data_IF_326797463544
#
_entry.id   IF_326797463544
#
_cell.length_a   1.000
_cell.length_b   1.000
_cell.length_c   1.000
_cell.angle_alpha   90.00
_cell.angle_beta   90.00
_cell.angle_gamma   90.00
#
_symmetry.space_group_name_H-M   'P 1'
#
loop_
_entity.id
_entity.type
_entity.pdbx_description
1 polymer ?
#
# COMPACT_ATOMS: atom_id res chain seq x y z
N UNK A 1 -11.69 -6.21 20.93
CA UNK A 1 -12.07 -5.55 19.20
C UNK A 1 -12.07 -4.30 19.24
N UNK A 2 -12.52 -3.23 19.93
CA UNK A 2 -12.06 -2.02 20.16
C UNK A 2 -10.82 -1.39 20.02
N UNK A 3 -10.13 -1.83 21.12
CA UNK A 3 -8.47 -0.90 21.70
C UNK A 3 -8.17 -1.04 20.06
N UNK A 4 -7.73 -2.47 19.20
CA UNK A 4 -7.50 -2.82 18.37
C UNK A 4 -7.98 -1.64 17.19
N UNK A 5 -8.69 -1.21 17.13
CA UNK A 5 -9.55 -0.74 15.76
C UNK A 5 -9.01 0.59 16.15
N UNK A 6 -9.12 1.51 17.86
CA UNK A 6 -8.30 2.25 18.19
C UNK A 6 -6.90 2.48 17.41
N UNK A 7 -6.09 1.51 18.03
CA UNK A 7 -4.77 1.65 17.63
C UNK A 7 -4.19 1.81 16.59
N UNK A 8 -4.75 1.04 15.92
CA UNK A 8 -5.35 1.29 13.46
C UNK A 8 -5.65 2.74 13.32
N UNK A 9 -6.54 2.99 13.85
CA UNK A 9 -7.10 4.39 13.63
C UNK A 9 -5.81 5.72 13.79
N UNK A 10 -4.83 5.75 14.95
CA UNK A 10 -3.62 6.09 15.32
C UNK A 10 -3.02 5.88 14.35
N UNK A 11 -2.61 4.96 14.22
CA UNK A 11 -1.52 4.31 13.14
C UNK A 11 -1.83 4.84 11.64
N UNK A 12 -2.94 5.23 11.31
CA UNK A 12 -3.78 5.10 9.66
C UNK A 12 -3.38 6.66 9.49
N UNK A 13 -3.62 7.03 10.91
CA UNK A 13 -3.45 8.84 10.50
C UNK A 13 -2.26 9.34 10.64
N UNK A 14 -1.48 8.81 11.46
CA UNK A 14 0.03 8.87 11.69
C UNK A 14 0.81 8.61 10.40
N UNK A 15 0.33 7.58 9.92
CA UNK A 15 1.12 7.10 8.48
C UNK A 15 0.63 8.43 7.29
N UNK A 16 -0.75 8.92 7.56
CA UNK A 16 -1.29 9.95 6.39
C UNK A 16 -0.67 11.26 6.60
N UNK A 17 -0.29 11.73 7.91
CA UNK A 17 -0.10 12.96 8.53
C UNK A 17 1.72 13.35 8.05
N UNK A 18 2.06 12.03 7.61
CA UNK A 18 3.87 11.71 7.07
C UNK A 18 3.87 11.61 5.93
N UNK A 19 2.41 12.56 5.04
CA UNK A 19 2.08 12.15 3.79
C UNK A 19 2.66 10.58 2.68
N UNK A 20 2.75 9.94 4.08
CA UNK A 20 2.99 8.38 2.79
C UNK A 20 1.04 7.85 2.00
N UNK A 21 1.36 7.75 1.14
CA UNK A 21 0.14 7.72 -0.09
C UNK A 21 -0.65 6.54 0.36
N UNK A 22 -1.11 6.11 1.53
CA UNK A 22 -1.99 5.42 2.03
C UNK A 22 -3.51 5.13 1.22
N UNK A 23 -3.55 3.84 1.04
CA UNK A 23 -5.10 4.27 -0.24
C UNK A 23 -5.52 3.18 0.06
N UNK A 24 -5.67 2.22 1.31
CA UNK A 24 -5.92 1.18 2.26
C UNK A 24 -5.33 0.25 3.08
N UNK A 25 -6.40 -0.64 3.51
CA UNK A 25 -5.64 -1.46 5.00
C UNK A 25 -6.56 -2.40 4.86
N UNK A 26 -5.81 -3.75 5.20
CA UNK A 26 -6.43 -5.26 5.70
C UNK A 26 -5.81 -5.77 6.68
N UNK A 27 -6.80 -6.15 7.60
CA UNK A 27 -6.43 -7.30 8.75
C UNK A 27 -6.70 -8.78 8.20
N UNK A 28 -5.38 -8.96 8.31
CA UNK A 28 -5.83 -11.05 8.09
C UNK A 28 -4.80 -11.80 8.68
N UNK A 29 -5.63 -12.20 9.90
CA UNK A 29 -5.18 -12.90 10.98
C UNK A 29 -4.50 -12.31 11.94
N UNK A 30 -2.97 -12.38 12.03
CA UNK A 30 -2.36 -11.06 13.42
C UNK A 30 -1.68 -10.31 12.48
N UNK A 31 -1.99 -10.31 11.20
CA UNK A 31 -1.13 -9.28 9.94
C UNK A 31 -2.06 -8.03 9.95
N UNK A 32 -1.92 -6.81 9.41
CA UNK A 32 -2.26 -6.10 9.12
C UNK A 32 -1.39 -5.52 7.76
N UNK A 33 -1.74 -5.75 6.55
CA UNK A 33 -1.49 -5.21 5.59
C UNK A 33 -1.81 -4.23 5.32
N UNK A 34 -0.77 -2.69 4.65
CA UNK A 34 -0.75 -1.23 4.11
C UNK A 34 -0.81 -1.44 2.63
N UNK A 35 -1.67 -0.86 1.86
CA UNK A 35 -1.86 -0.78 0.86
C UNK A 35 -1.21 0.61 0.31
N UNK A 36 -0.40 0.88 -0.25
CA UNK A 36 -0.09 2.21 -1.02
C UNK A 36 -0.30 2.51 -2.21
N UNK A 37 -0.13 3.59 -2.43
CA UNK A 37 -0.61 4.19 -4.26
C UNK A 37 0.55 3.46 -5.07
N UNK A 38 0.56 2.68 -6.05
CA UNK A 38 1.29 2.00 -6.75
C UNK A 38 0.95 0.55 -6.54
N UNK A 39 0.13 0.32 -5.91
CA UNK A 39 0.35 -0.99 -5.76
C UNK A 39 0.99 -2.13 -4.71
N UNK A 40 2.04 -0.74 -4.04
CA UNK A 40 2.82 -1.87 -2.92
C UNK A 40 2.41 -2.06 -1.65
N UNK A 41 2.58 -3.07 -1.34
CA UNK A 41 1.24 -3.53 -0.41
C UNK A 41 2.69 -3.80 1.08
N UNK A 42 2.60 -3.50 2.11
CA UNK A 42 3.48 -3.56 3.16
C UNK A 42 2.74 -4.31 4.41
N UNK A 43 3.48 -5.33 4.96
CA UNK A 43 2.86 -6.33 5.82
C UNK A 43 3.52 -6.31 7.55
N UNK A 44 2.43 -5.70 8.45
CA UNK A 44 3.05 -5.38 9.70
C UNK A 44 2.53 -6.64 10.48
N UNK A 45 2.76 -6.74 11.67
CA UNK A 45 2.92 -7.99 12.77
C UNK A 45 1.37 -7.04 13.16
N UNK A 46 0.37 -7.43 13.94
CA UNK A 46 -0.95 -6.66 14.87
C UNK A 46 -0.48 -6.58 16.11
N UNK A 47 0.25 -7.15 16.44
CA UNK A 47 0.84 -6.84 17.90
C UNK A 47 2.12 -5.72 18.03
N UNK A 48 1.99 -5.30 16.91
CA UNK A 48 3.06 -4.32 16.69
C UNK A 48 2.27 -2.77 16.65
N UNK A 49 0.95 -3.05 16.37
CA UNK A 49 0.08 -1.78 16.45
C UNK A 49 -0.04 -1.39 17.94
N UNK A 50 -0.35 -2.99 18.31
CA UNK A 50 -0.63 -2.57 19.93
C UNK A 50 0.24 -1.99 20.77
N UNK A 51 1.19 -2.35 20.34
CA UNK A 51 2.51 -2.60 21.88
C UNK A 51 3.63 -1.15 21.25
N UNK A 52 3.72 -1.23 19.83
CA UNK A 52 4.72 -0.59 19.33
C UNK A 52 4.14 1.14 19.24
N UNK A 53 4.85 2.38 18.87
CA UNK A 53 4.46 3.69 18.75
C UNK A 53 4.31 3.54 17.63
N UNK A 54 3.43 4.24 16.93
CA UNK A 54 3.22 4.61 15.42
C UNK A 54 3.70 5.61 14.92
N UNK A 55 4.77 5.94 15.47
CA UNK A 55 5.82 6.37 14.99
C UNK A 55 6.70 5.36 14.13
N UNK A 56 7.15 4.02 14.87
CA UNK A 56 7.77 3.18 14.67
C UNK A 56 7.46 2.56 13.47
N UNK A 57 6.11 2.48 13.36
CA UNK A 57 5.58 1.52 12.16
C UNK A 57 5.52 3.08 10.43
N UNK A 58 5.24 4.02 11.08
CA UNK A 58 5.58 4.86 10.08
C UNK A 58 7.04 4.22 9.37
N UNK A 59 7.88 4.63 10.40
CA UNK A 59 8.90 4.58 9.90
C UNK A 59 9.36 3.20 9.22
N UNK A 60 9.16 1.69 9.52
CA UNK A 60 9.19 0.85 8.92
C UNK A 60 8.28 1.12 7.49
N UNK A 61 7.06 1.71 7.36
CA UNK A 61 7.24 1.77 5.88
C UNK A 61 7.89 2.88 5.13
N UNK A 62 8.41 3.83 5.54
CA UNK A 62 9.55 4.97 4.76
C UNK A 62 10.70 3.87 4.30
N UNK A 63 10.99 2.68 5.34
CA UNK A 63 12.47 1.90 4.65
C UNK A 63 11.60 0.83 3.64
N UNK A 64 10.27 0.44 3.42
CA UNK A 64 10.13 -0.40 2.89
C UNK A 64 10.26 0.33 1.57
N UNK A 65 9.29 1.75 1.06
CA UNK A 65 9.44 1.98 0.19
C UNK A 65 10.67 2.80 -0.55
N UNK A 66 11.58 2.79 0.38
CA UNK A 66 12.73 3.91 -0.08
C UNK A 66 12.35 4.84 0.31
N UNK A 67 13.23 5.77 1.02
CA UNK A 67 12.45 7.21 1.64
C UNK A 67 12.65 8.14 0.64
N UNK A 68 12.92 8.47 -0.94
CA UNK A 68 12.83 9.38 -1.81
C UNK A 68 11.58 9.62 -2.17
N UNK A 69 10.48 9.02 -1.45
CA UNK A 69 9.07 9.55 -1.59
C UNK A 69 8.82 11.11 -1.69
N UNK A 70 8.81 11.95 -2.72
CA UNK A 70 7.77 13.50 -2.87
C UNK A 70 6.79 13.34 -1.66
N UNK A 71 6.63 14.55 -1.40
CA UNK A 71 5.32 14.37 0.25
C UNK A 71 4.21 14.35 -1.19
N UNK A 72 3.38 13.51 -1.02
CA UNK A 72 2.29 13.08 -1.38
C UNK A 72 1.34 13.84 -0.92
N UNK A 73 0.14 14.76 -1.93
CA UNK A 73 -1.13 15.45 -1.23
C UNK A 73 -1.80 14.56 -0.06
N UNK A 74 -2.23 14.78 1.03
CA UNK A 74 -2.57 13.88 2.80
C UNK A 74 -4.24 13.37 2.47
N UNK A 75 -4.38 12.67 1.98
CA UNK A 75 -5.62 12.08 1.68
C UNK A 75 -6.41 11.99 2.81
N UNK A 76 -7.88 12.31 2.47
CA UNK A 76 -8.89 12.55 3.82
C UNK A 76 -8.99 11.14 4.72
N UNK A 77 -9.43 11.14 5.57
CA UNK A 77 -9.26 9.63 6.23
C UNK A 77 -10.30 8.88 5.52
N UNK A 78 -11.33 9.57 5.29
CA UNK A 78 -12.24 8.92 4.81
C UNK A 78 -12.41 8.26 3.15
N UNK A 79 -10.63 8.59 2.44
CA UNK A 79 -10.41 7.86 1.55
C UNK A 79 -9.75 6.37 1.60
N UNK A 80 -9.38 6.32 2.73
CA UNK A 80 -8.64 5.01 3.34
C UNK A 80 -9.41 4.20 3.85
N UNK A 81 -9.58 3.14 2.94
CA UNK A 81 -10.84 2.30 2.94
C UNK A 81 -9.89 0.89 4.09
N UNK A 82 -10.86 0.86 3.99
CA UNK A 82 -10.90 -1.05 4.70
C UNK A 82 -11.48 -2.16 4.01
N UNK A 83 -10.33 -2.99 3.71
CA UNK A 83 -10.33 -3.65 2.77
C UNK A 83 -10.59 -5.28 2.84
N UNK A 84 -11.67 -6.12 2.77
CA UNK A 84 -11.54 -7.62 3.49
C UNK A 84 -10.16 -8.29 2.29
N UNK A 85 -9.69 -9.86 2.61
CA UNK A 85 -8.71 -10.42 2.37
C UNK A 85 -8.78 -10.35 0.91
N UNK A 86 -9.78 -10.83 0.58
CA UNK A 86 -10.40 -11.06 -0.86
C UNK A 86 -9.75 -9.98 -1.94
N UNK A 87 -10.36 -8.94 -1.24
CA UNK A 87 -10.39 -7.43 -2.16
C UNK A 87 -8.82 -7.10 -1.97
N UNK A 88 -7.72 -7.06 -1.23
CA UNK A 88 -6.69 -7.34 -1.12
C UNK A 88 -5.50 -8.01 -2.31
N UNK A 89 -6.31 -9.29 -2.23
CA UNK A 89 -5.73 -10.28 -3.07
C UNK A 89 -5.98 -9.98 -4.42
N UNK A 90 -7.29 -9.31 -4.71
CA UNK A 90 -8.03 -9.02 -5.80
C UNK A 90 -6.68 -7.82 -6.71
N UNK A 91 -6.51 -7.16 -5.91
CA UNK A 91 -5.94 -5.79 -6.13
C UNK A 91 -3.95 -5.80 -6.16
N UNK A 92 -3.74 -7.09 -5.07
CA UNK A 92 -2.41 -7.58 -5.56
C UNK A 92 -2.32 -8.39 -6.85
N UNK A 93 -3.28 -9.40 -7.20
CA UNK A 93 -3.12 -9.95 -8.45
C UNK A 93 -3.22 -8.91 -9.69
N UNK A 94 -4.29 -8.21 -9.73
CA UNK A 94 -4.37 -6.81 -10.65
C UNK A 94 -2.76 -6.10 -10.68
N UNK A 95 -2.26 -5.69 -9.99
CA UNK A 95 -0.89 -4.99 -9.77
C UNK A 95 -0.02 -6.52 -10.42
N UNK A 96 0.40 -7.13 -10.01
CA UNK A 96 0.99 -8.29 -10.98
C UNK A 96 0.83 -8.47 -12.14
N UNK A 97 0.02 -8.48 -12.43
CA UNK A 97 -0.38 -8.28 -13.96
C UNK A 97 -0.02 -7.53 -14.50
N UNK A 98 -0.21 -6.21 -14.65
CA UNK A 98 0.42 -5.01 -14.75
C UNK A 98 1.93 -5.17 -14.75
N UNK A 99 2.51 -4.99 -13.67
CA UNK A 99 3.87 -5.04 -13.54
C UNK A 99 4.91 -5.92 -14.11
N UNK A 100 4.05 -6.95 -14.57
CA UNK A 100 4.54 -8.57 -15.19
C UNK A 100 4.46 -8.29 -17.16
N UNK A 101 3.51 -6.99 -17.18
CA UNK A 101 2.66 -6.99 -18.86
C UNK A 101 1.94 -7.81 -19.65
N UNK A 102 1.05 -8.61 -18.61
CA UNK A 102 0.26 -9.79 -18.72
C UNK A 102 -0.93 -9.15 -18.96
N UNK A 103 -1.42 -7.69 -18.16
CA UNK A 103 -2.40 -6.92 -18.47
C UNK A 103 -1.59 -5.58 -19.09
N UNK A 104 -2.33 -5.65 -20.38
CA UNK A 104 -2.20 -4.63 -21.58
C UNK A 104 -2.94 -3.36 -20.65
N UNK A 105 -2.60 -2.44 -19.91
CA UNK A 105 -3.09 -1.24 -19.28
C UNK A 105 -2.50 -0.29 -20.34
N UNK A 106 -3.59 0.79 -20.90
CA UNK A 106 -2.99 2.00 -21.63
C UNK A 106 -2.04 2.79 -21.27
N UNK A 107 -0.60 2.26 -21.04
CA UNK A 107 0.54 3.13 -20.76
C UNK A 107 1.68 2.01 -21.55
N UNK A 108 1.58 2.32 -22.98
CA UNK A 108 2.63 2.81 -23.78
C UNK A 108 3.08 1.54 -24.13
N UNK A 109 2.85 1.48 -25.34
CA UNK A 109 3.57 0.06 -25.90
C UNK A 109 4.00 1.17 -27.44
N UNK A 110 4.80 1.41 -26.67
CA UNK A 110 6.09 1.79 -27.68
C UNK A 110 7.32 0.99 -28.25
N UNK A 111 6.63 -0.51 -29.21
CA UNK A 111 7.82 -1.01 -29.65
C UNK A 111 7.71 -1.12 -30.95
N UNK A 112 9.11 0.05 -31.78
CA UNK A 112 9.04 -0.46 -33.04
C UNK A 112 10.55 -1.43 -33.50
N UNK A 113 10.60 -2.24 -32.73
CA UNK A 113 11.93 -2.94 -32.54
C UNK A 113 11.81 -4.32 -33.50
N UNK A 114 10.85 -4.26 -34.48
CA UNK A 114 10.82 -5.70 -35.57
C UNK A 114 10.09 -5.03 -36.89
N UNK A 115 11.48 -3.79 -37.54
CA UNK A 115 11.57 -3.27 -38.53
C UNK A 115 12.79 -3.20 -39.04
N UNK A 116 13.34 -4.27 -39.12
CA UNK A 116 14.95 -4.19 -39.29
C UNK A 116 15.33 -5.83 -39.88
N UNK A 117 14.31 -6.86 -40.38
CA UNK A 117 15.34 -7.54 -41.08
C UNK A 117 14.38 -7.95 -42.22
N UNK A 118 14.72 -7.62 -43.53
CA UNK A 118 14.45 -8.09 -45.01
C UNK A 118 14.46 -6.79 -45.86
#
# INVERSE_FOLDING_TARGET
MGEYREALAIVVNAIRSAGLPLTGWCLERDRVHFLLSGGTTVTIPLERLLIGSPSTVVAELLNAIGWRTTPVTVRPMEEIVELAPQQLARLRFVHWLVSTGRLLGDTERAYPEYAAAS
#
